data_IF_318063520536
#
_entry.id   IF_318063520536
#
_cell.length_a   1.000
_cell.length_b   1.000
_cell.length_c   1.000
_cell.angle_alpha   90.00
_cell.angle_beta   90.00
_cell.angle_gamma   90.00
#
_symmetry.space_group_name_H-M   'P 1'
#
loop_
_entity.id
_entity.type
_entity.pdbx_description
1 polymer ?
#
# COMPACT_ATOMS: atom_id res chain seq x y z
N UNK A 1 -3.15 11.20 -1.31
CA UNK A 1 -3.42 11.11 0.36
C UNK A 1 -4.34 10.71 0.94
N UNK A 2 -4.56 9.76 1.35
CA UNK A 2 -5.89 9.23 2.07
C UNK A 2 -6.02 9.43 3.30
N UNK A 3 -4.93 8.74 4.16
CA UNK A 3 -5.17 8.72 5.24
C UNK A 3 -4.99 10.33 6.12
N UNK A 4 -3.92 11.02 5.54
CA UNK A 4 -3.43 12.60 6.58
C UNK A 4 -4.85 13.24 6.86
N UNK A 5 -5.76 13.35 6.30
CA UNK A 5 -6.48 14.69 6.47
C UNK A 5 -7.35 13.74 7.91
N UNK A 6 -7.94 12.77 7.54
CA UNK A 6 -8.21 12.03 9.06
C UNK A 6 -7.96 11.97 9.98
N UNK A 7 -6.76 11.27 9.82
CA UNK A 7 -5.78 11.49 11.22
C UNK A 7 -5.77 12.62 12.09
N UNK A 8 -5.81 13.38 11.17
CA UNK A 8 -5.97 15.41 11.48
C UNK A 8 -7.29 15.86 12.15
N UNK A 9 -8.47 15.29 11.62
CA UNK A 9 -9.10 15.27 12.07
C UNK A 9 -9.45 14.91 13.53
N UNK A 10 -8.82 13.61 13.83
CA UNK A 10 -8.99 12.83 14.89
C UNK A 10 -8.88 13.88 15.96
N UNK A 11 -7.87 14.92 15.91
CA UNK A 11 -7.75 16.22 16.71
C UNK A 11 -9.16 16.46 17.48
N UNK A 12 -10.43 16.30 16.99
CA UNK A 12 -11.86 16.79 17.21
C UNK A 12 -11.93 15.78 18.69
N UNK A 13 -11.34 15.00 18.66
CA UNK A 13 -11.88 14.19 19.57
C UNK A 13 -11.07 13.84 20.84
N UNK A 14 -12.01 14.46 21.95
CA UNK A 14 -11.42 14.96 23.40
C UNK A 14 -10.68 13.88 24.37
N UNK A 15 -11.32 12.46 24.55
CA UNK A 15 -10.58 11.52 25.01
C UNK A 15 -9.13 11.33 23.98
N UNK A 16 -8.16 11.59 24.48
CA UNK A 16 -6.96 10.59 24.16
C UNK A 16 -6.76 9.39 23.70
N UNK A 17 -7.56 8.63 24.37
CA UNK A 17 -7.59 7.05 24.13
C UNK A 17 -8.47 6.84 22.97
N UNK A 18 -9.50 7.58 22.76
CA UNK A 18 -10.45 7.27 21.24
C UNK A 18 -10.17 8.03 20.55
N UNK A 19 -8.94 8.81 20.33
CA UNK A 19 -8.36 9.98 19.52
C UNK A 19 -7.11 9.10 18.98
N UNK A 20 -6.52 8.04 20.04
CA UNK A 20 -5.54 7.50 19.50
C UNK A 20 -5.90 5.91 19.10
N UNK A 21 -7.32 5.59 19.45
CA UNK A 21 -7.45 4.33 18.65
C UNK A 21 -7.90 4.71 17.51
N UNK A 22 -8.90 5.82 16.93
CA UNK A 22 -8.98 6.45 15.59
C UNK A 22 -8.40 6.71 14.92
N UNK A 23 -7.27 7.07 15.17
CA UNK A 23 -5.49 7.35 14.08
C UNK A 23 -4.84 6.07 13.90
N UNK A 24 -4.92 5.25 14.95
CA UNK A 24 -4.40 3.56 14.76
C UNK A 24 -5.27 2.79 13.86
N UNK A 25 -6.31 2.98 13.80
CA UNK A 25 -7.58 2.99 12.73
C UNK A 25 -7.81 3.22 11.46
N UNK A 26 -7.79 4.88 11.26
CA UNK A 26 -7.64 5.39 9.99
C UNK A 26 -6.77 4.67 8.75
N UNK A 27 -5.30 3.85 9.30
CA UNK A 27 -5.05 3.57 8.01
C UNK A 27 -5.05 2.39 7.54
N UNK A 28 -6.24 0.79 8.59
CA UNK A 28 -6.74 0.08 7.82
C UNK A 28 -7.94 0.54 6.45
N UNK A 29 -8.22 1.54 6.67
CA UNK A 29 -9.25 1.63 5.84
C UNK A 29 -8.39 1.91 4.19
N UNK A 30 -9.08 0.90 3.24
CA UNK A 30 -9.28 1.18 1.68
C UNK A 30 -9.39 2.86 1.27
N UNK A 31 -8.26 2.98 0.47
CA UNK A 31 -7.77 4.27 0.00
C UNK A 31 -7.53 4.30 -0.76
N UNK A 32 -8.11 5.52 -1.90
CA UNK A 32 -7.75 5.64 -3.22
C UNK A 32 -6.65 5.37 -3.74
N UNK A 33 -5.70 5.82 -3.00
CA UNK A 33 -4.30 5.64 -3.65
C UNK A 33 -3.93 4.06 -4.27
N UNK A 34 -4.90 3.33 -3.40
CA UNK A 34 -4.59 1.70 -3.96
C UNK A 34 -4.70 0.98 -5.28
N UNK A 35 -6.10 1.91 -5.46
CA UNK A 35 -6.97 1.65 -6.75
C UNK A 35 -5.53 1.05 -7.89
N UNK A 36 -4.86 1.83 -8.34
CA UNK A 36 -3.57 1.42 -9.41
C UNK A 36 -3.38 0.37 -9.46
N UNK A 37 -2.87 -0.51 -8.27
CA UNK A 37 -2.05 -1.69 -7.85
C UNK A 37 -3.46 -2.42 -8.32
N UNK A 38 -4.64 -2.42 -7.46
CA UNK A 38 -5.45 -3.50 -7.55
C UNK A 38 -6.22 -3.25 -8.79
N UNK A 39 -6.14 -2.29 -9.59
CA UNK A 39 -6.67 -2.24 -11.65
C UNK A 39 -5.51 -3.03 -11.93
N UNK A 40 -4.49 -2.87 -11.86
CA UNK A 40 -3.17 -3.73 -12.55
C UNK A 40 -3.16 -5.06 -12.08
N UNK A 41 -3.24 -5.51 -10.90
CA UNK A 41 -3.11 -6.78 -10.34
C UNK A 41 -4.23 -7.41 -11.22
N UNK A 42 -5.69 -7.45 -11.10
CA UNK A 42 -6.48 -7.51 -11.01
C UNK A 42 -7.23 -7.70 -12.88
N UNK A 43 -6.50 -6.44 -13.75
CA UNK A 43 -6.56 -6.74 -15.41
C UNK A 43 -6.13 -7.64 -15.42
N UNK A 44 -4.12 -7.97 -15.23
CA UNK A 44 -3.25 -8.95 -14.86
C UNK A 44 -3.93 -10.74 -14.82
N UNK A 45 -4.11 -10.84 -13.66
CA UNK A 45 -4.26 -12.20 -13.61
C UNK A 45 -5.70 -12.80 -13.01
N UNK A 46 -6.81 -11.64 -13.33
CA UNK A 46 -8.48 -12.45 -12.85
C UNK A 46 -9.11 -12.05 -14.79
N UNK A 47 -9.45 -13.46 -14.63
CA UNK A 47 -10.05 -13.65 -15.86
C UNK A 47 -11.59 -12.64 -16.26
N UNK A 48 -11.63 -12.10 -17.33
CA UNK A 48 -12.95 -11.52 -17.87
C UNK A 48 -14.45 -12.29 -17.75
N UNK A 49 -14.70 -13.10 -16.95
CA UNK A 49 -15.79 -14.26 -16.81
C UNK A 49 -17.00 -12.79 -16.02
N UNK A 50 -18.28 -13.25 -16.83
CA UNK A 50 -19.49 -13.07 -16.35
C UNK A 50 -19.79 -13.73 -15.45
N UNK A 51 -20.09 -13.08 -14.12
CA UNK A 51 -20.83 -13.72 -13.09
C UNK A 51 -22.21 -13.56 -12.96
N UNK A 52 -23.01 -14.07 -13.19
CA UNK A 52 -25.09 -13.65 -13.35
C UNK A 52 -24.77 -12.62 -14.34
N UNK A 53 -24.23 -13.01 -15.68
CA UNK A 53 -24.57 -11.85 -16.71
C UNK A 53 -24.60 -10.54 -16.34
N UNK A 54 -24.55 -9.68 -15.12
CA UNK A 54 -24.39 -8.24 -14.56
C UNK A 54 -22.76 -7.97 -14.02
N UNK A 55 -22.44 -9.33 -13.06
CA UNK A 55 -21.53 -8.39 -12.55
C UNK A 55 -19.76 -9.49 -13.25
N UNK A 56 -18.76 -8.14 -13.29
CA UNK A 56 -17.65 -8.92 -13.87
C UNK A 56 -16.71 -9.55 -12.34
N UNK A 57 -16.10 -10.51 -12.73
CA UNK A 57 -15.43 -11.20 -11.59
C UNK A 57 -14.93 -10.39 -11.00
N UNK A 58 -14.26 -9.41 -11.91
CA UNK A 58 -12.71 -8.64 -12.00
C UNK A 58 -13.72 -7.29 -10.43
N UNK A 59 -14.75 -6.72 -10.88
CA UNK A 59 -15.98 -5.76 -9.68
C UNK A 59 -15.88 -6.51 -8.87
N UNK A 60 -16.11 -7.75 -8.40
CA UNK A 60 -16.38 -8.66 -7.54
C UNK A 60 -15.14 -8.76 -6.50
N UNK A 61 -14.31 -9.02 -6.87
CA UNK A 61 -12.95 -9.03 -6.60
C UNK A 61 -12.42 -7.79 -5.59
N UNK A 62 -12.53 -6.72 -6.31
CA UNK A 62 -12.73 -5.66 -6.06
C UNK A 62 -13.08 -5.20 -4.83
N UNK A 63 -14.57 -5.60 -5.21
CA UNK A 63 -15.83 -5.11 -4.17
C UNK A 63 -15.08 -6.01 -2.52
N UNK A 64 -14.90 -7.14 -2.61
CA UNK A 64 -14.43 -8.09 -1.81
C UNK A 64 -13.05 -7.65 -1.15
N UNK A 65 -12.27 -6.91 -1.44
CA UNK A 65 -11.25 -6.19 -1.03
C UNK A 65 -11.79 -5.31 -0.35
N UNK A 66 -12.29 -4.20 -0.33
CA UNK A 66 -12.86 -3.35 0.15
C UNK A 66 -13.62 -4.07 1.54
N UNK A 67 -14.88 -4.86 1.26
CA UNK A 67 -15.46 -5.15 2.56
C UNK A 67 -14.86 -5.82 3.40
N UNK A 68 -13.35 -6.76 3.08
CA UNK A 68 -12.62 -7.49 3.94
C UNK A 68 -12.09 -6.18 4.60
N UNK A 69 -11.85 -5.13 3.96
CA UNK A 69 -10.58 -3.69 4.96
C UNK A 69 -11.88 -3.39 6.02
N UNK A 70 -12.87 -3.44 5.33
CA UNK A 70 -14.71 -2.56 6.12
C UNK A 70 -14.36 -3.86 7.69
N UNK A 71 -14.60 -4.84 7.02
CA UNK A 71 -15.07 -5.93 8.91
C UNK A 71 -13.53 -5.64 9.43
N UNK A 72 -12.61 -6.04 8.90
CA UNK A 72 -11.43 -6.14 9.59
C UNK A 72 -10.95 -4.85 10.46
N UNK A 73 -11.10 -3.31 9.50
CA UNK A 73 -11.30 -2.23 10.38
C UNK A 73 -12.16 -2.14 11.97
N UNK A 74 -13.58 -2.78 11.97
CA UNK A 74 -14.28 -2.70 12.91
C UNK A 74 -13.90 -4.20 13.71
N UNK A 75 -13.39 -5.19 13.76
CA UNK A 75 -12.69 -6.38 14.23
C UNK A 75 -11.91 -5.67 15.07
N UNK A 76 -10.68 -4.79 14.32
CA UNK A 76 -9.70 -3.98 14.93
C UNK A 76 -10.03 -3.36 15.86
N UNK A 77 -11.24 -2.33 15.21
CA UNK A 77 -12.06 -1.33 16.49
C UNK A 77 -12.29 -2.12 17.92
N UNK A 78 -12.83 -3.38 17.46
CA UNK A 78 -13.42 -3.57 18.91
C UNK A 78 -12.19 -4.54 19.61
N UNK A 79 -11.26 -4.78 19.31
CA UNK A 79 -10.14 -5.15 20.19
C UNK A 79 -9.54 -3.90 20.35
N UNK A 80 -9.24 -3.01 20.17
CA UNK A 80 -8.69 -1.94 20.50
C UNK A 80 -9.45 -0.71 21.67
N UNK A 81 -10.81 -1.05 21.41
CA UNK A 81 -11.33 -0.45 22.32
C UNK A 81 -11.87 -1.19 23.80
N UNK A 82 -11.64 -2.71 23.31
CA UNK A 82 -11.43 -3.36 24.99
C UNK A 82 -9.64 -3.25 25.48
N UNK A 83 -9.04 -3.06 24.78
CA UNK A 83 -7.72 -2.79 25.32
C UNK A 83 -7.72 -1.63 25.60
N UNK A 84 -7.83 -0.44 25.57
CA UNK A 84 -8.36 1.01 25.65
C UNK A 84 -9.25 1.55 26.02
N UNK A 85 -9.99 0.95 27.09
CA UNK A 85 -11.26 1.67 27.92
C UNK A 85 -11.22 2.84 27.88
N UNK A 86 -12.13 3.26 27.37
CA UNK A 86 -12.44 5.21 27.54
C UNK A 86 -12.66 5.47 29.00
N UNK A 87 -12.39 6.38 29.85
CA UNK A 87 -12.32 6.82 30.42
C UNK A 87 -14.02 8.11 31.07
N UNK A 88 -14.58 8.10 29.92
CA UNK A 88 -15.75 8.95 29.69
C UNK A 88 -16.26 9.21 28.50
N UNK A 89 -17.64 9.06 28.29
CA UNK A 89 -18.06 9.04 27.03
C UNK A 89 -18.43 10.54 27.24
N UNK A 90 -18.01 11.58 26.77
CA UNK A 90 -18.83 13.24 26.76
C UNK A 90 -19.51 13.00 25.17
N UNK A 91 -20.26 13.31 26.06
CA UNK A 91 -21.80 13.75 24.72
C UNK A 91 -21.47 14.72 24.37
N UNK A 92 -21.03 14.70 22.69
CA UNK A 92 -21.00 15.53 21.52
C UNK A 92 -22.00 15.90 21.25
N UNK A 93 -22.57 17.54 22.00
CA UNK A 93 -24.01 18.15 21.45
C UNK A 93 -22.74 18.56 20.36
N UNK A 94 -23.17 18.21 19.30
CA UNK A 94 -23.30 18.79 17.99
C UNK A 94 -24.32 20.28 17.36
N UNK A 95 -24.20 21.50 18.52
CA UNK A 95 -24.73 22.55 17.53
C UNK A 95 -24.35 22.60 16.33
N UNK A 96 -25.12 22.87 15.33
CA UNK A 96 -24.82 23.10 14.08
C UNK A 96 -24.46 24.44 14.11
N UNK A 97 -23.39 24.67 13.41
CA UNK A 97 -22.55 25.89 12.87
C UNK A 97 -23.22 27.08 11.98
N UNK A 98 -23.93 27.80 12.33
CA UNK A 98 -23.81 28.67 11.33
C UNK A 98 -23.36 28.27 9.84
N UNK A 99 -24.49 28.00 8.87
CA UNK A 99 -22.94 27.96 7.31
C UNK A 99 -23.29 28.99 7.23
N UNK A 100 -22.12 29.94 6.40
CA UNK A 100 -21.65 31.20 6.44
C UNK A 100 -21.06 30.61 5.02
N UNK A 101 -21.73 31.09 3.47
CA UNK A 101 -20.94 30.92 2.48
C UNK A 101 -19.34 31.43 2.81
N UNK A 102 -18.88 30.57 1.94
CA UNK A 102 -17.66 30.83 2.30
C UNK A 102 -16.71 32.13 0.78
N UNK A 103 -16.06 33.01 1.35
CA UNK A 103 -15.70 33.64 0.48
C UNK A 103 -14.38 33.09 -0.40
N UNK A 104 -14.47 33.23 -1.70
CA UNK A 104 -13.81 32.54 -2.80
C UNK A 104 -12.03 33.11 -2.48
N UNK A 105 -11.80 34.14 -1.91
CA UNK A 105 -10.29 34.88 -1.76
C UNK A 105 -9.83 34.05 -0.76
N UNK A 106 -10.71 33.57 0.66
CA UNK A 106 -10.85 32.61 1.51
C UNK A 106 -10.44 31.12 1.81
N UNK A 107 -11.09 30.90 0.56
CA UNK A 107 -11.02 29.78 -0.13
C UNK A 107 -9.48 29.18 -0.49
N UNK A 108 -9.45 30.51 -1.71
CA UNK A 108 -8.29 29.92 -2.23
C UNK A 108 -6.78 30.10 -1.26
N UNK A 109 -6.26 31.10 -0.44
CA UNK A 109 -5.61 30.79 0.75
C UNK A 109 -5.31 29.54 1.11
N UNK A 110 -6.70 29.02 1.82
CA UNK A 110 -6.46 27.85 2.47
C UNK A 110 -5.96 27.04 1.50
N UNK A 111 -6.86 26.48 0.20
CA UNK A 111 -6.25 25.62 -0.67
C UNK A 111 -4.21 25.61 -0.61
N UNK A 112 -4.27 27.16 -1.24
CA UNK A 112 -2.66 27.47 -1.27
C UNK A 112 -2.06 26.57 -0.20
N UNK A 113 -2.18 27.51 1.05
CA UNK A 113 -1.58 26.97 2.27
C UNK A 113 -1.60 25.55 2.01
N UNK A 114 -2.36 24.88 2.64
CA UNK A 114 -2.78 23.01 2.09
C UNK A 114 -1.97 22.81 1.37
N UNK A 115 -1.78 23.20 -0.02
CA UNK A 115 -1.11 22.44 -0.93
C UNK A 115 0.64 22.99 -1.02
N UNK A 116 0.66 23.93 -0.56
CA UNK A 116 2.06 24.52 0.42
C UNK A 116 2.78 23.31 1.32
N UNK A 117 2.08 23.52 2.09
CA UNK A 117 2.49 22.26 3.21
C UNK A 117 2.55 21.26 2.91
N UNK A 118 1.87 20.72 2.12
CA UNK A 118 2.20 19.42 1.37
C UNK A 118 3.33 18.92 0.80
N UNK A 119 3.44 20.21 -0.07
CA UNK A 119 4.91 20.06 -0.86
C UNK A 119 5.96 20.13 -0.49
N UNK A 120 5.91 20.98 1.00
CA UNK A 120 7.08 21.52 1.55
C UNK A 120 7.14 20.29 2.66
N UNK A 121 5.88 19.48 3.06
CA UNK A 121 5.54 18.90 4.26
C UNK A 121 6.51 16.96 3.66
N UNK A 122 5.16 16.76 2.73
CA UNK A 122 5.70 15.63 2.27
C UNK A 122 6.07 15.25 1.31
N UNK A 123 6.09 16.66 0.03
CA UNK A 123 7.16 16.16 -1.24
C UNK A 123 8.79 16.42 -0.60
N UNK A 124 8.98 17.02 0.03
CA UNK A 124 10.71 16.73 0.75
C UNK A 124 11.06 15.85 1.25
N UNK A 125 10.09 14.52 1.65
CA UNK A 125 10.21 13.15 1.96
C UNK A 125 10.17 12.13 0.80
N UNK A 126 9.10 12.58 -0.28
CA UNK A 126 8.89 11.72 -1.32
C UNK A 126 9.94 11.92 -2.47
N UNK A 127 10.58 13.34 -2.61
CA UNK A 127 11.35 13.75 -3.22
C UNK A 127 12.98 12.95 -2.60
N UNK A 128 13.81 12.85 -2.01
CA UNK A 128 14.37 12.39 -0.77
C UNK A 128 14.45 10.88 -1.31
N UNK A 129 13.34 10.14 -0.73
CA UNK A 129 13.06 8.67 -0.88
C UNK A 129 13.04 7.99 -2.46
N UNK A 130 12.59 8.70 -3.56
CA UNK A 130 12.95 8.59 -4.54
C UNK A 130 14.08 8.53 -5.05
N UNK A 131 15.04 9.44 -4.74
CA UNK A 131 16.14 9.70 -5.16
C UNK A 131 16.77 8.61 -4.39
N UNK A 132 17.07 8.11 -3.45
CA UNK A 132 17.61 7.19 -2.56
C UNK A 132 17.12 5.78 -3.27
N UNK A 133 15.85 5.50 -3.63
CA UNK A 133 15.47 4.26 -4.27
C UNK A 133 15.92 4.78 -5.98
N UNK A 134 16.20 5.37 -6.48
CA UNK A 134 17.03 5.72 -7.67
C UNK A 134 18.23 4.98 -7.75
N UNK A 135 18.82 5.66 -6.69
CA UNK A 135 20.31 5.20 -6.13
C UNK A 135 20.38 3.88 -6.03
N UNK A 136 19.60 3.43 -4.86
CA UNK A 136 19.77 1.52 -4.47
C UNK A 136 19.48 0.47 -6.02
N UNK A 137 18.57 1.40 -6.97
CA UNK A 137 18.01 0.23 -8.33
C UNK A 137 19.36 0.72 -9.18
N UNK A 138 19.86 2.05 -9.34
CA UNK A 138 20.77 2.15 -10.40
C UNK A 138 22.22 1.40 -9.85
N UNK A 139 22.66 1.09 -8.82
CA UNK A 139 24.03 1.12 -8.10
C UNK A 139 24.35 -0.14 -7.98
N UNK A 140 25.08 -0.95 -8.10
CA UNK A 140 26.48 -1.38 -9.05
C UNK A 140 26.16 -0.97 -10.64
N UNK A 141 26.95 0.13 -11.48
CA UNK A 141 26.96 -0.25 -12.72
C UNK A 141 27.25 -1.01 -13.48
N UNK A 142 26.98 -1.49 -14.20
CA UNK A 142 27.30 -2.49 -15.25
C UNK A 142 28.30 -2.85 -15.37
N UNK A 143 29.56 -3.15 -15.24
CA UNK A 143 31.06 -3.60 -15.93
C UNK A 143 30.66 -3.05 -17.57
N UNK A 144 31.51 -2.53 -18.22
CA UNK A 144 31.06 -2.21 -19.47
C UNK A 144 31.61 -3.26 -20.43
N UNK A 145 32.10 -4.24 -19.72
CA UNK A 145 32.87 -5.23 -20.64
C UNK A 145 31.71 -6.46 -21.15
N UNK A 146 31.14 -6.73 -20.24
CA UNK A 146 29.93 -7.57 -21.05
C UNK A 146 28.64 -6.86 -20.42
N UNK A 147 27.66 -6.64 -21.11
CA UNK A 147 26.36 -5.64 -20.44
C UNK A 147 25.75 -6.66 -20.29
N UNK A 148 25.28 -7.04 -18.60
CA UNK A 148 24.34 -8.06 -18.75
C UNK A 148 22.80 -7.31 -19.15
N UNK A 149 21.98 -8.31 -19.44
CA UNK A 149 20.32 -8.33 -19.55
C UNK A 149 20.12 -7.13 -18.40
N UNK A 150 19.21 -6.23 -18.98
CA UNK A 150 18.32 -5.45 -18.05
C UNK A 150 17.80 -5.98 -16.73
N UNK A 151 17.82 -7.28 -16.74
CA UNK A 151 16.47 -7.78 -15.66
C UNK A 151 18.12 -8.51 -14.35
N UNK A 152 19.50 -8.75 -15.28
CA UNK A 152 20.55 -9.49 -14.16
C UNK A 152 21.12 -7.65 -13.39
N UNK A 153 20.87 -6.72 -14.13
CA UNK A 153 21.56 -5.71 -13.50
C UNK A 153 20.67 -5.19 -12.44
N UNK A 154 19.37 -5.48 -12.41
CA UNK A 154 18.65 -5.28 -11.31
C UNK A 154 18.95 -6.16 -10.44
N UNK A 155 18.86 -6.77 -10.60
CA UNK A 155 19.46 -8.34 -9.91
C UNK A 155 20.45 -7.82 -8.61
N UNK A 156 21.46 -7.62 -9.30
CA UNK A 156 22.67 -7.17 -8.74
C UNK A 156 22.76 -5.87 -7.84
N UNK A 157 21.73 -4.91 -8.92
CA UNK A 157 21.71 -3.74 -7.92
C UNK A 157 21.37 -4.13 -6.02
N UNK A 158 22.02 -2.83 -5.37
CA UNK A 158 21.44 -2.80 -4.11
C UNK A 158 20.17 -3.28 -3.96
N UNK A 159 19.12 -2.69 -4.55
CA UNK A 159 17.83 -2.74 -4.57
C UNK A 159 17.28 -4.29 -5.11
N UNK A 160 17.78 -4.94 -5.40
CA UNK A 160 17.63 -6.51 -5.88
C UNK A 160 18.62 -7.53 -4.92
N UNK A 161 19.71 -6.84 -4.53
CA UNK A 161 20.24 -7.30 -2.96
C UNK A 161 19.38 -7.01 -1.86
N UNK A 162 18.58 -6.40 -1.52
CA UNK A 162 17.53 -5.82 -0.74
C UNK A 162 16.47 -7.37 -0.59
N UNK A 163 16.29 -7.41 -2.09
CA UNK A 163 14.73 -8.13 -2.11
C UNK A 163 15.27 -9.59 -1.91
N UNK A 164 16.15 -9.96 -2.49
CA UNK A 164 17.11 -11.34 -2.03
C UNK A 164 16.90 -11.11 -0.26
N UNK A 165 17.56 -10.56 0.42
CA UNK A 165 17.56 -10.46 1.85
C UNK A 165 15.74 -10.19 2.61
N UNK A 166 15.17 -9.91 1.38
CA UNK A 166 13.41 -9.86 2.43
C UNK A 166 12.80 -11.42 1.67
N UNK A 167 13.50 -11.97 0.44
CA UNK A 167 12.76 -13.41 -0.01
C UNK A 167 12.64 -13.90 0.87
N UNK A 168 13.42 -14.70 1.61
CA UNK A 168 13.15 -16.07 2.95
C UNK A 168 12.28 -15.37 3.85
N UNK A 169 11.53 -14.00 4.11
CA UNK A 169 10.48 -13.71 4.62
C UNK A 169 9.18 -14.08 4.34
N UNK A 170 9.28 -13.91 2.54
CA UNK A 170 8.02 -13.63 1.86
C UNK A 170 7.75 -14.80 1.04
N UNK A 171 8.90 -15.30 0.83
CA UNK A 171 9.12 -17.19 0.00
C UNK A 171 7.64 -18.13 0.74
N UNK A 172 7.12 -18.34 2.02
CA UNK A 172 6.00 -18.29 2.22
C UNK A 172 4.55 -18.02 2.14
N UNK A 173 4.50 -16.47 1.63
CA UNK A 173 3.83 -16.23 0.83
C UNK A 173 3.31 -15.98 -0.21
N UNK A 174 4.77 -17.01 -1.20
CA UNK A 174 4.49 -17.70 -2.40
C UNK A 174 4.88 -15.96 -3.42
N UNK A 175 6.07 -15.56 -2.48
CA UNK A 175 6.16 -14.21 -3.76
C UNK A 175 7.93 -14.24 -3.52
N UNK A 176 8.66 -13.86 -4.68
CA UNK A 176 9.90 -13.97 -5.34
C UNK A 176 10.72 -12.58 -4.90
N UNK A 177 12.01 -12.48 -4.92
CA UNK A 177 12.68 -11.34 -5.07
C UNK A 177 12.08 -10.02 -5.56
N UNK A 178 11.77 -10.13 -6.85
CA UNK A 178 11.14 -9.20 -7.85
C UNK A 178 9.75 -8.23 -6.90
N UNK A 179 8.98 -9.52 -6.31
CA UNK A 179 7.75 -8.90 -5.61
C UNK A 179 7.92 -8.20 -4.40
N UNK A 180 9.76 -8.73 -3.37
CA UNK A 180 9.40 -8.36 -2.80
C UNK A 180 10.54 -6.55 -2.51
N UNK A 181 11.10 -6.54 -3.74
CA UNK A 181 11.70 -5.65 -4.18
C UNK A 181 10.57 -4.04 -4.61
N UNK A 182 9.66 -4.75 -5.04
CA UNK A 182 8.11 -3.61 -5.37
C UNK A 182 7.33 -3.81 -4.43
N UNK A 183 7.38 -4.85 -3.38
CA UNK A 183 7.11 -4.31 -1.64
C UNK A 183 7.80 -2.88 -0.82
N UNK A 184 9.08 -3.33 -0.73
CA UNK A 184 10.10 -2.60 -0.59
C UNK A 184 9.71 -1.11 -0.89
N UNK A 185 9.60 -0.53 -2.33
CA UNK A 185 9.74 0.85 -3.25
C UNK A 185 8.15 1.39 -2.64
N UNK A 186 7.42 0.20 -2.82
CA UNK A 186 5.76 0.71 -2.27
C UNK A 186 5.64 1.04 -0.85
N UNK A 187 6.94 0.98 0.40
CA UNK A 187 6.48 1.48 1.57
C UNK A 187 7.03 3.41 1.45
N UNK A 188 7.53 3.65 0.48
CA UNK A 188 8.14 4.92 0.24
C UNK A 188 6.99 5.62 -0.44
N UNK A 189 6.27 5.39 -1.14
CA UNK A 189 4.85 5.34 -1.93
C UNK A 189 4.14 4.53 -2.97
N UNK A 190 3.14 4.66 -2.44
CA UNK A 190 2.27 3.43 -3.35
C UNK A 190 1.77 2.76 -4.60
N UNK A 191 2.03 4.12 -5.64
CA UNK A 191 2.35 4.26 -6.93
C UNK A 191 3.68 4.23 -7.53
N UNK A 192 4.80 4.46 -7.00
CA UNK A 192 5.95 3.52 -7.64
C UNK A 192 5.98 2.65 -8.05
N UNK A 193 5.13 1.53 -6.90
CA UNK A 193 5.58 -0.37 -7.53
C UNK A 193 5.14 -0.22 -8.92
N UNK A 194 4.32 0.48 -9.62
CA UNK A 194 3.86 -0.08 -10.91
C UNK A 194 5.30 0.75 -12.03
N UNK A 195 5.65 1.97 -11.87
CA UNK A 195 6.96 2.68 -11.89
C UNK A 195 8.07 1.38 -11.93
N UNK A 196 8.51 0.79 -10.40
CA UNK A 196 9.59 0.34 -10.22
C UNK A 196 9.62 -1.47 -10.60
N UNK A 197 7.79 -1.90 -11.17
CA UNK A 197 7.58 -3.09 -11.71
C UNK A 197 7.85 -2.76 -13.57
N UNK A 198 7.76 -1.91 -13.78
CA UNK A 198 7.87 -1.59 -15.24
C UNK A 198 9.21 -1.08 -15.73
N UNK A 199 10.15 -0.48 -14.14
CA UNK A 199 11.86 -0.35 -14.74
C UNK A 199 12.23 -2.03 -15.12
N UNK A 200 11.87 -2.89 -14.27
CA UNK A 200 12.30 -4.02 -13.71
C UNK A 200 11.80 -5.37 -14.84
N UNK A 201 11.16 -5.43 -15.58
CA UNK A 201 10.85 -5.95 -16.64
C UNK A 201 11.35 -5.37 -17.98
N UNK A 202 12.16 -4.02 -17.73
CA UNK A 202 12.53 -3.39 -18.80
C UNK A 202 11.24 -2.64 -20.03
N UNK A 203 10.40 -2.25 -19.62
CA UNK A 203 9.64 -1.79 -20.35
C UNK A 203 9.66 -0.22 -20.92
N UNK A 204 9.88 -0.28 -21.94
CA UNK A 204 9.89 1.36 -22.25
C UNK A 204 8.96 2.10 -21.93
N UNK A 205 9.02 3.49 -21.77
CA UNK A 205 8.13 4.64 -21.04
C UNK A 205 7.41 4.88 -22.41
N UNK A 206 5.96 4.40 -22.63
CA UNK A 206 4.90 4.69 -23.53
C UNK A 206 3.44 4.68 -23.61
N UNK A 207 3.04 5.38 -24.87
CA UNK A 207 1.41 5.43 -24.17
C UNK A 207 0.27 3.94 -23.86
N UNK A 208 1.30 2.79 -24.40
CA UNK A 208 0.94 1.41 -24.15
C UNK A 208 1.23 0.47 -22.59
N UNK A 209 2.35 1.10 -21.61
CA UNK A 209 2.79 0.22 -20.48
C UNK A 209 2.11 -0.20 -20.00
N UNK A 210 0.36 0.23 -19.74
CA UNK A 210 -0.11 -0.81 -18.79
C UNK A 210 -0.70 -2.28 -19.46
N UNK A 211 -0.74 -2.17 -21.09
CA UNK A 211 -1.07 -3.27 -21.51
C UNK A 211 0.67 -4.32 -21.50
N UNK A 212 1.43 -3.78 -22.08
CA UNK A 212 2.44 -4.52 -22.18
C UNK A 212 3.21 -4.99 -20.58
N UNK A 213 2.46 -4.16 -19.75
CA UNK A 213 3.32 -4.93 -18.18
C UNK A 213 2.61 -6.10 -17.53
N UNK A 214 1.03 -6.27 -17.87
CA UNK A 214 0.26 -7.12 -17.89
C UNK A 214 1.36 -8.43 -18.47
N UNK A 215 1.34 -8.36 -19.87
CA UNK A 215 2.09 -9.45 -20.51
C UNK A 215 3.10 -9.86 -19.71
N UNK A 216 3.85 -8.82 -19.77
CA UNK A 216 5.68 -9.65 -18.82
C UNK A 216 5.14 -10.29 -17.35
N UNK A 217 4.20 -9.75 -16.99
CA UNK A 217 3.66 -10.17 -15.69
C UNK A 217 2.88 -11.71 -15.64
N UNK A 218 2.48 -11.96 -16.66
CA UNK A 218 1.47 -13.30 -17.14
C UNK A 218 2.77 -13.98 -17.80
N UNK A 219 3.93 -13.70 -18.79
CA UNK A 219 4.93 -14.49 -19.15
C UNK A 219 6.23 -15.13 -18.28
N UNK A 220 6.08 -14.27 -16.96
CA UNK A 220 7.25 -14.71 -16.25
C UNK A 220 7.26 -15.75 -15.16
N UNK A 221 8.33 -16.77 -15.06
CA UNK A 221 8.10 -18.02 -14.71
C UNK A 221 9.18 -18.12 -13.50
N UNK A 222 8.98 -18.83 -12.52
CA UNK A 222 10.37 -19.13 -11.40
C UNK A 222 11.03 -19.76 -12.15
N UNK A 223 12.44 -20.62 -11.77
CA UNK A 223 13.54 -21.31 -11.68
C UNK A 223 13.18 -22.47 -11.87
N UNK A 224 11.86 -22.98 -11.53
CA UNK A 224 10.98 -24.12 -11.25
C UNK A 224 9.87 -24.38 -12.24
N UNK A 225 10.29 -23.74 -12.97
CA UNK A 225 9.37 -23.84 -14.26
C UNK A 225 7.38 -22.94 -13.96
N UNK A 226 7.27 -23.15 -12.42
CA UNK A 226 5.82 -22.18 -12.00
C UNK A 226 6.00 -20.86 -12.44
N UNK A 227 4.43 -20.17 -12.75
CA UNK A 227 4.65 -18.88 -13.14
C UNK A 227 5.00 -18.26 -11.55
N UNK A 228 5.84 -16.84 -12.11
CA UNK A 228 5.58 -15.76 -10.88
C UNK A 228 4.76 -15.39 -9.99
N UNK A 229 3.44 -15.20 -10.65
CA UNK A 229 2.33 -14.93 -10.51
C UNK A 229 1.05 -15.59 -10.88
N UNK A 230 0.65 -16.44 -10.27
CA UNK A 230 -0.08 -17.41 -9.80
C UNK A 230 -1.72 -16.95 -9.70
N UNK A 231 -2.98 -16.73 -9.88
CA UNK A 231 -3.98 -15.85 -9.16
C UNK A 231 -3.53 -16.52 -7.71
N UNK A 232 -3.73 -16.98 -7.30
CA UNK A 232 -3.52 -17.47 -5.80
C UNK A 232 -2.53 -16.32 -5.37
N UNK A 233 -1.28 -16.08 -6.09
CA UNK A 233 -0.18 -15.08 -5.23
C UNK A 233 -0.43 -13.59 -5.83
N UNK A 234 -1.82 -13.42 -6.67
CA UNK A 234 -2.44 -11.80 -7.07
C UNK A 234 -3.13 -11.43 -5.84
N UNK A 235 -3.81 -12.82 -5.68
CA UNK A 235 -4.78 -12.56 -4.24
C UNK A 235 -4.14 -12.10 -3.29
N UNK A 236 -2.96 -13.37 -2.83
CA UNK A 236 -2.81 -12.66 -1.37
C UNK A 236 -2.21 -11.30 -1.53
N UNK A 237 -1.27 -10.94 -2.41
CA UNK A 237 -0.73 -9.84 -2.68
C UNK A 237 -1.71 -8.48 -2.67
N UNK A 238 -3.00 -8.30 -3.26
CA UNK A 238 -4.17 -7.83 -3.05
C UNK A 238 -4.08 -7.42 -1.88
N UNK A 239 -4.01 -8.68 -1.14
CA UNK A 239 -5.13 -8.45 0.36
C UNK A 239 -3.24 -8.45 1.35
N UNK A 240 -2.25 -8.23 0.61
CA UNK A 240 -1.05 -8.00 1.40
C UNK A 240 -0.99 -6.50 1.58
N UNK A 241 -1.36 -6.15 0.13
CA UNK A 241 -1.47 -4.28 -0.09
C UNK A 241 -2.81 -3.58 0.12
N UNK A 242 -4.28 -4.51 1.06
CA UNK A 242 -5.26 -4.23 1.86
C UNK A 242 -4.70 -3.46 2.54
N UNK A 243 -3.73 -4.50 3.65
CA UNK A 243 -3.35 -4.40 5.32
C UNK A 243 -2.03 -3.67 5.30
N UNK A 244 -1.37 -3.90 4.48
CA UNK A 244 0.03 -3.15 3.98
C UNK A 244 -0.21 -1.40 4.65
N UNK A 245 0.35 -0.78 5.53
CA UNK A 245 -0.26 0.62 5.74
C UNK A 245 1.24 1.62 5.64
N UNK A 246 2.10 1.53 5.15
CA UNK A 246 3.09 2.62 5.13
C UNK A 246 3.17 3.41 3.48
N UNK A 247 2.63 4.65 3.76
CA UNK A 247 3.69 5.78 2.98
C UNK A 247 4.06 6.14 4.22
N UNK A 248 5.09 7.08 3.77
CA UNK A 248 5.92 7.52 5.03
C UNK A 248 5.47 8.73 5.65
N UNK A 249 4.42 9.29 4.55
CA UNK A 249 3.79 10.62 5.24
C UNK A 249 2.67 10.33 6.04
N UNK A 250 2.11 8.76 6.01
CA UNK A 250 1.27 8.75 7.13
C UNK A 250 2.15 8.86 8.59
N UNK A 251 2.78 7.96 9.05
CA UNK A 251 3.73 8.15 9.50
C UNK A 251 5.05 9.28 10.32
N UNK A 252 4.91 10.04 9.22
CA UNK A 252 5.32 11.77 9.91
C UNK A 252 4.28 12.24 10.62
N UNK A 253 3.08 11.81 10.09
CA UNK A 253 1.81 12.83 10.53
C UNK A 253 1.01 12.11 11.70
N UNK A 254 1.08 10.88 12.26
CA UNK A 254 1.19 10.25 12.98
C UNK A 254 1.87 10.45 14.15
N UNK A 255 3.20 10.15 14.14
CA UNK A 255 4.35 11.07 14.77
C UNK A 255 3.77 12.48 15.70
N UNK A 256 3.45 13.20 14.70
CA UNK A 256 3.40 14.73 14.85
C UNK A 256 1.91 14.85 15.68
N UNK A 257 0.94 13.82 15.38
CA UNK A 257 -0.14 14.10 16.29
C UNK A 257 -0.09 13.18 17.85
N UNK A 258 0.86 11.98 18.00
CA UNK A 258 0.89 11.54 19.04
C UNK A 258 2.31 11.75 19.50
N UNK A 259 2.81 12.80 19.61
CA UNK A 259 4.37 13.47 20.06
C UNK A 259 5.25 12.33 20.33
N UNK A 260 4.95 10.80 19.95
CA UNK A 260 5.62 10.27 20.19
C UNK A 260 6.38 9.14 19.35
N UNK A 261 7.03 8.62 19.19
CA UNK A 261 7.44 7.71 18.37
C UNK A 261 6.64 6.17 18.56
N UNK A 262 6.58 5.84 20.06
CA UNK A 262 5.93 4.53 20.37
C UNK A 262 4.74 4.03 19.59
N UNK A 263 3.72 4.89 19.17
CA UNK A 263 2.64 4.67 18.52
C UNK A 263 2.94 4.47 16.88
N UNK A 264 3.31 5.18 16.22
CA UNK A 264 3.42 5.41 14.87
C UNK A 264 4.24 3.64 14.51
N UNK A 265 5.21 3.32 15.63
CA UNK A 265 6.04 2.05 15.67
C UNK A 265 5.12 1.43 15.40
N UNK A 266 4.35 1.20 16.62
CA UNK A 266 3.69 -0.04 17.18
C UNK A 266 2.45 -0.14 15.79
N UNK A 267 1.61 0.77 15.27
CA UNK A 267 1.12 1.01 14.13
C UNK A 267 1.88 0.27 13.06
N UNK A 268 2.84 0.74 12.69
CA UNK A 268 3.92 0.09 11.79
C UNK A 268 3.78 -1.52 12.04
N UNK A 269 4.21 -2.14 12.69
CA UNK A 269 4.52 -3.25 13.52
C UNK A 269 3.16 -4.19 13.68
N UNK A 270 1.86 -3.81 13.96
CA UNK A 270 0.26 -4.29 13.96
C UNK A 270 0.47 -4.51 12.69
N UNK A 271 0.28 -3.75 11.52
CA UNK A 271 -0.10 -3.41 10.50
C UNK A 271 0.56 -4.22 9.12
N UNK A 272 2.21 -4.60 9.48
CA UNK A 272 2.94 -5.60 9.05
C UNK A 272 2.39 -6.69 9.03
N UNK A 273 2.48 -6.99 10.50
CA UNK A 273 2.25 -8.25 11.12
C UNK A 273 0.23 -8.86 10.00
N UNK A 274 -0.47 -8.09 10.70
CA UNK A 274 -1.85 -7.94 10.37
C UNK A 274 -1.36 -8.63 8.83
N UNK A 275 -0.86 -7.97 8.16
CA UNK A 275 -0.85 -7.78 6.24
C UNK A 275 -0.15 -9.20 6.07
N UNK A 276 1.05 -9.74 6.74
CA UNK A 276 1.48 -10.99 6.45
C UNK A 276 1.04 -11.75 7.04
N UNK A 277 -0.07 -12.34 8.03
CA UNK A 277 -0.49 -13.17 8.27
C UNK A 277 -1.92 -13.51 7.49
N UNK A 278 -2.20 -12.40 6.95
CA UNK A 278 -3.10 -12.65 6.13
C UNK A 278 -3.63 -12.94 5.07
N UNK A 279 -2.33 -12.37 4.30
CA UNK A 279 -1.91 -12.86 2.93
C UNK A 279 -0.94 -14.44 3.50
N UNK A 280 -0.52 -14.66 3.99
CA UNK A 280 -0.13 -16.18 4.85
C UNK A 280 -0.93 -16.87 4.33
N UNK A 281 -2.31 -16.69 4.91
CA UNK A 281 -3.75 -17.44 5.80
C UNK A 281 -4.74 -17.57 4.25
N UNK A 282 -4.65 -16.65 3.57
CA UNK A 282 -5.06 -16.79 2.27
C UNK A 282 -3.91 -17.69 1.08
N UNK A 283 -3.12 -17.94 1.09
CA UNK A 283 -1.82 -18.13 0.25
C UNK A 283 -2.00 -19.22 0.62
N UNK A 284 -1.84 -20.08 2.04
CA UNK A 284 -1.74 -21.41 2.10
C UNK A 284 -3.19 -22.10 2.46
N UNK A 285 -4.28 -21.29 2.19
CA UNK A 285 -5.92 -21.58 2.72
C UNK A 285 -5.97 -21.94 0.73
N UNK A 286 -5.65 -21.02 -0.02
CA UNK A 286 -5.49 -21.61 -1.50
C UNK A 286 -5.15 -22.86 -2.01
N UNK A 287 -3.82 -23.04 -1.76
CA UNK A 287 -2.62 -23.89 -1.53
C UNK A 287 -3.64 -25.64 -1.24
N UNK A 288 -4.14 -25.45 0.17
CA UNK A 288 -5.08 -26.42 0.67
C UNK A 288 -6.45 -26.66 -0.37
N UNK A 289 -6.56 -25.70 -0.92
CA UNK A 289 -8.03 -25.94 -1.71
C UNK A 289 -7.62 -26.25 -3.26
N UNK A 290 -6.40 -26.47 -3.59
CA UNK A 290 -6.36 -27.04 -4.78
C UNK A 290 -5.76 -26.10 -5.84
N UNK A 291 -6.19 -24.76 -5.62
CA UNK A 291 -5.46 -23.85 -6.76
C UNK A 291 -4.00 -23.76 -6.66
N UNK A 292 -4.03 -24.14 -7.95
CA UNK A 292 -2.57 -24.06 -8.08
C UNK A 292 -2.00 -22.93 -9.39
#
# INVERSE_FOLDING_TARGET
>A
ACAIPAVMAARTIENWRDRLVTILLVPLMSCSARLPVYTLLIAAFIPHKMVLGIFSLQGLVLMGIYFLGMITAIFVALIFKKIFKPRSSVSMIMELPPYRMPLLRSLWWTIYERAKSFLTTAGTIILAVSVVLWFLASFPLPDKENPPTSAEQIERSYAGQIGHFIEPIIKPLGYDWKIGVGLLTSFAAREVIISTLSTLYNLEEGPRQHTTLIESLRNDKKPDGTPVYSILVAISLMVFYAYAAQCMATFAIVKRETNSWRWPLFMVGYMTILAYLASLFVYQFGRILGWA
#
